data_IF_905259508012
#
_entry.id   IF_905259508012
#
_cell.length_a   1.000
_cell.length_b   1.000
_cell.length_c   1.000
_cell.angle_alpha   90.00
_cell.angle_beta   90.00
_cell.angle_gamma   90.00
#
_symmetry.space_group_name_H-M   'P 1'
#
loop_
_entity.id
_entity.type
_entity.pdbx_description
1 polymer ?
#
# COMPACT_ATOMS: atom_id res chain seq x y z
N UNK A 1 -10.13 9.45 23.49
CA UNK A 1 -8.86 11.03 23.83
C UNK A 1 -8.57 12.28 22.64
N UNK A 2 -8.64 13.13 22.91
CA UNK A 2 -7.61 13.92 22.42
C UNK A 2 -6.57 14.64 22.85
N UNK A 3 -5.18 14.60 22.47
CA UNK A 3 -4.01 15.35 22.66
C UNK A 3 -3.54 16.52 21.69
N UNK A 4 -3.29 17.79 22.53
CA UNK A 4 -2.73 18.74 21.88
C UNK A 4 -1.65 19.79 22.63
N UNK A 5 -0.48 19.35 22.19
CA UNK A 5 0.70 18.95 22.71
C UNK A 5 0.81 18.49 24.34
N UNK A 6 0.70 19.01 25.39
CA UNK A 6 0.75 18.76 26.69
C UNK A 6 -0.46 18.29 26.95
N UNK A 7 -1.36 19.00 26.67
CA UNK A 7 -2.88 18.77 27.10
C UNK A 7 -3.30 17.71 26.10
N UNK A 8 -4.22 17.12 27.35
CA UNK A 8 -5.07 15.33 27.11
C UNK A 8 -6.65 15.40 27.66
N UNK A 9 -7.32 15.44 26.82
CA UNK A 9 -8.69 15.02 27.04
C UNK A 9 -9.26 14.43 26.99
N UNK A 10 -9.82 13.67 27.85
CA UNK A 10 -10.14 12.05 27.86
C UNK A 10 -11.59 11.93 27.59
N UNK A 11 -11.77 10.50 26.41
CA UNK A 11 -13.54 11.07 26.37
C UNK A 11 -14.32 10.12 27.35
N UNK A 12 -15.05 9.38 27.50
CA UNK A 12 -16.48 8.78 28.36
C UNK A 12 -15.74 7.61 28.67
N UNK A 13 -14.70 6.61 28.19
CA UNK A 13 -14.12 5.35 28.49
C UNK A 13 -13.01 5.47 29.24
N UNK A 14 -12.26 6.21 28.70
CA UNK A 14 -10.64 6.46 29.54
C UNK A 14 -11.33 7.25 30.50
N UNK A 15 -12.17 7.90 30.57
CA UNK A 15 -12.07 9.22 31.85
C UNK A 15 -12.62 8.14 33.38
N UNK A 16 -13.11 6.87 32.92
CA UNK A 16 -13.80 6.27 33.90
C UNK A 16 -12.69 5.29 34.42
N UNK A 17 -11.36 5.24 33.82
CA UNK A 17 -10.47 3.95 34.25
C UNK A 17 -9.22 5.01 35.21
N UNK A 18 -9.49 5.82 35.60
CA UNK A 18 -8.69 6.72 36.36
C UNK A 18 -6.91 7.16 35.97
N UNK A 19 -6.98 7.18 34.75
CA UNK A 19 -5.83 7.25 34.03
C UNK A 19 -4.69 8.40 33.97
N UNK A 20 -3.39 8.60 34.14
CA UNK A 20 -2.90 8.98 34.60
C UNK A 20 -2.40 10.39 32.69
N UNK A 21 -3.09 10.84 33.26
CA UNK A 21 -2.93 12.31 31.52
C UNK A 21 -1.40 12.87 31.69
N UNK A 22 -0.95 12.86 33.07
CA UNK A 22 0.72 13.48 32.93
C UNK A 22 1.70 12.93 32.24
N UNK A 23 1.29 12.70 30.44
CA UNK A 23 2.49 11.69 29.58
C UNK A 23 3.30 12.07 29.02
N UNK A 24 4.55 12.29 28.91
CA UNK A 24 5.94 13.13 27.88
C UNK A 24 4.53 13.01 26.41
N UNK A 25 5.23 14.17 25.98
CA UNK A 25 4.36 14.87 24.29
C UNK A 25 5.26 14.10 23.26
N UNK A 26 6.60 13.26 23.69
CA UNK A 26 7.04 12.02 22.66
C UNK A 26 6.84 10.92 22.45
N UNK A 27 5.76 10.76 23.85
CA UNK A 27 5.89 9.42 23.81
C UNK A 27 3.89 9.30 23.60
N UNK A 28 3.72 8.10 22.36
CA UNK A 28 2.46 8.15 21.83
C UNK A 28 1.12 7.71 22.97
N UNK A 29 0.04 8.11 23.46
CA UNK A 29 -0.51 7.96 24.42
C UNK A 29 -1.25 7.00 24.19
N UNK A 30 -1.44 6.21 23.36
CA UNK A 30 -2.08 5.07 23.26
C UNK A 30 -0.81 4.00 23.80
N UNK A 31 0.17 3.62 23.29
CA UNK A 31 1.15 3.47 23.17
C UNK A 31 1.38 3.14 25.04
N UNK A 32 1.41 4.30 25.88
CA UNK A 32 1.54 3.91 26.86
C UNK A 32 0.68 3.85 27.43
N UNK A 33 -1.02 3.65 27.68
CA UNK A 33 -1.86 2.99 28.05
C UNK A 33 -2.18 1.55 27.67
N UNK A 34 -1.55 0.99 26.69
CA UNK A 34 -1.30 -0.12 26.30
C UNK A 34 0.22 -0.75 27.46
N UNK A 35 0.87 -0.01 27.96
CA UNK A 35 1.84 -0.37 28.39
C UNK A 35 1.33 -0.86 29.94
N UNK A 36 1.28 0.25 30.18
CA UNK A 36 0.21 0.71 31.55
C UNK A 36 -1.58 0.46 32.09
N UNK A 37 -1.80 0.00 30.89
CA UNK A 37 -2.89 -0.16 31.74
C UNK A 37 -3.71 -1.09 30.86
N UNK A 38 -4.78 -2.29 32.13
CA UNK A 38 -5.15 -3.38 31.09
C UNK A 38 -7.04 -2.88 30.90
N UNK A 39 -6.82 -2.26 30.07
CA UNK A 39 -8.25 -1.86 28.83
C UNK A 39 -8.59 -2.30 27.49
N UNK A 40 -9.41 -3.18 28.01
CA UNK A 40 -10.16 -3.91 26.11
C UNK A 40 -9.89 -3.47 25.11
N UNK A 41 -10.45 -2.31 24.89
CA UNK A 41 -10.65 -1.51 23.68
C UNK A 41 -9.20 -0.93 23.45
N UNK A 42 -8.01 -0.81 24.33
CA UNK A 42 -6.98 -0.01 24.28
C UNK A 42 -6.21 -1.54 23.41
N UNK A 43 -6.34 -2.23 23.85
CA UNK A 43 -5.38 -3.70 23.96
C UNK A 43 -5.81 -3.90 22.28
N UNK A 44 -7.42 -3.98 21.91
CA UNK A 44 -7.94 -4.36 20.55
C UNK A 44 -7.07 -3.42 19.12
N UNK A 45 -7.13 -2.09 20.01
CA UNK A 45 -6.72 -0.91 19.25
C UNK A 45 -5.14 -1.26 18.52
N UNK A 46 -4.26 -1.82 19.92
CA UNK A 46 -3.11 -2.07 20.05
C UNK A 46 -2.30 -3.03 18.86
N UNK A 47 -3.25 -4.49 19.07
CA UNK A 47 -3.38 -5.27 18.19
C UNK A 47 -3.74 -5.28 16.84
N UNK A 48 -4.76 -4.48 16.67
CA UNK A 48 -5.43 -4.00 15.31
C UNK A 48 -3.62 -3.46 14.49
N UNK A 49 -2.88 -2.53 15.52
CA UNK A 49 -1.78 -1.62 14.76
C UNK A 49 -0.62 -3.06 14.60
N UNK A 50 -0.36 -3.63 15.79
CA UNK A 50 0.89 -4.66 15.13
C UNK A 50 0.24 -5.80 14.43
N UNK A 51 -1.08 -6.15 14.10
CA UNK A 51 -1.69 -7.17 12.89
C UNK A 51 -0.84 -5.97 11.41
N UNK A 52 -0.80 -5.01 11.62
CA UNK A 52 -0.88 -4.11 10.10
C UNK A 52 0.81 -4.42 9.16
N UNK A 53 0.94 -4.54 8.22
CA UNK A 53 1.93 -5.12 7.44
C UNK A 53 2.66 -4.08 6.84
N UNK A 54 3.63 -3.20 6.77
CA UNK A 54 4.08 -2.42 6.12
C UNK A 54 5.38 -2.76 5.39
N UNK A 55 5.54 -2.79 4.11
CA UNK A 55 6.45 -3.14 2.97
C UNK A 55 6.97 -1.96 2.18
N UNK A 56 8.59 -2.05 1.49
CA UNK A 56 8.72 -1.94 0.89
C UNK A 56 9.48 -2.25 -0.44
N UNK A 57 8.64 -2.37 -1.18
CA UNK A 57 9.83 -3.74 -2.25
C UNK A 57 10.59 -2.92 -3.42
N UNK A 58 11.54 -1.82 -2.95
CA UNK A 58 12.63 -1.65 -3.93
C UNK A 58 13.91 -2.60 -3.63
N UNK A 59 13.54 -3.91 -2.52
CA UNK A 59 14.43 -4.73 -3.17
C UNK A 59 13.89 -5.85 -2.45
N UNK A 60 13.13 -6.65 -3.63
CA UNK A 60 12.67 -7.97 -3.39
C UNK A 60 13.03 -9.18 -3.10
N UNK A 61 14.76 -8.83 -3.19
CA UNK A 61 15.23 -10.13 -2.32
C UNK A 61 15.38 -10.52 -1.25
N UNK A 62 15.62 -9.07 -0.51
CA UNK A 62 15.28 -9.13 1.07
C UNK A 62 14.15 -9.48 1.88
N UNK A 63 13.13 -9.83 1.19
CA UNK A 63 12.20 -10.34 1.07
C UNK A 63 11.19 -11.88 1.29
N UNK A 64 12.38 -12.40 0.51
CA UNK A 64 12.48 -13.71 0.11
C UNK A 64 12.48 -14.90 1.20
N UNK A 65 12.93 -14.44 2.48
CA UNK A 65 12.69 -15.47 3.81
C UNK A 65 10.98 -15.05 3.83
N UNK A 66 10.59 -14.20 3.97
CA UNK A 66 9.26 -14.18 3.76
C UNK A 66 8.50 -15.18 3.29
N UNK A 67 8.97 -15.27 1.60
CA UNK A 67 8.37 -15.84 1.04
C UNK A 67 8.12 -17.30 1.08
N UNK A 68 9.42 -17.72 1.42
CA UNK A 68 9.16 -19.34 1.80
C UNK A 68 8.19 -19.85 2.95
N UNK A 69 7.35 -20.02 2.79
CA UNK A 69 5.83 -20.61 3.00
C UNK A 69 5.77 -21.95 2.67
N UNK A 70 6.57 -22.75 3.97
CA UNK A 70 6.15 -23.96 3.37
C UNK A 70 4.81 -25.04 3.32
N UNK A 71 3.73 -24.14 3.15
CA UNK A 71 2.88 -24.43 2.85
C UNK A 71 2.04 -24.44 1.57
N UNK A 72 2.25 -25.40 1.25
CA UNK A 72 1.89 -26.16 -0.50
C UNK A 72 0.64 -25.54 -0.97
N UNK A 73 -0.55 -24.59 -0.18
CA UNK A 73 -1.46 -24.26 -0.43
C UNK A 73 -1.83 -23.06 -0.73
N UNK A 74 -0.72 -22.10 -0.13
CA UNK A 74 -0.36 -20.66 -0.04
C UNK A 74 0.72 -20.37 -1.24
N UNK A 75 1.57 -21.50 -1.67
CA UNK A 75 2.11 -21.72 -2.90
C UNK A 75 1.76 -22.01 -3.79
N UNK A 76 0.48 -23.03 -4.38
CA UNK A 76 -0.31 -23.01 -5.09
C UNK A 76 -0.90 -21.86 -5.68
N UNK A 77 -1.81 -21.29 -4.58
CA UNK A 77 -2.60 -19.84 -4.96
C UNK A 77 -1.68 -19.02 -5.35
N UNK A 78 -0.46 -18.53 -5.02
CA UNK A 78 0.85 -17.75 -5.98
C UNK A 78 0.70 -17.77 -7.65
N UNK A 79 1.37 -19.52 -7.54
CA UNK A 79 1.18 -19.70 -9.14
C UNK A 79 0.29 -19.70 -9.52
N UNK A 80 -0.99 -19.79 -9.45
CA UNK A 80 -1.89 -19.56 -9.82
C UNK A 80 -2.62 -18.06 -10.17
N UNK A 81 -1.77 -17.15 -9.16
CA UNK A 81 -2.23 -15.49 -9.37
C UNK A 81 -1.04 -14.97 -10.54
N UNK A 82 -0.08 -15.80 -9.91
CA UNK A 82 1.06 -15.21 -11.23
C UNK A 82 0.46 -15.69 -12.89
N UNK A 83 -0.13 -16.90 -13.40
CA UNK A 83 -0.48 -16.94 -13.91
C UNK A 83 -1.70 -16.55 -14.69
N UNK A 84 -2.96 -16.08 -13.52
CA UNK A 84 -4.06 -15.28 -14.33
C UNK A 84 -3.16 -14.19 -14.73
N UNK A 85 -2.16 -13.21 -13.86
CA UNK A 85 -1.39 -11.81 -14.05
C UNK A 85 -0.89 -12.38 -15.79
N UNK A 86 -0.43 -13.88 -16.30
CA UNK A 86 -0.41 -13.50 -17.29
C UNK A 86 1.92 -14.05 -17.37
N UNK A 87 2.22 -14.22 -16.18
CA UNK A 87 3.56 -14.59 -15.79
C UNK A 87 3.61 -16.13 -15.54
N UNK A 88 3.99 -16.75 -16.55
CA UNK A 88 4.11 -18.49 -16.62
C UNK A 88 4.96 -18.77 -15.87
N UNK A 89 4.67 -19.32 -15.10
CA UNK A 89 5.51 -19.65 -13.55
C UNK A 89 4.78 -21.08 -12.95
N UNK A 90 5.35 -22.64 -13.17
CA UNK A 90 4.54 -23.54 -13.24
C UNK A 90 4.74 -24.39 -11.33
N UNK A 91 6.44 -23.53 -11.19
CA UNK A 91 6.62 -23.87 -10.09
C UNK A 91 7.62 -23.10 -9.24
N UNK A 92 7.52 -22.88 -8.21
CA UNK A 92 9.02 -21.96 -7.36
C UNK A 92 9.41 -22.86 -6.66
N UNK A 93 10.43 -22.97 -6.26
CA UNK A 93 11.82 -23.39 -4.59
C UNK A 93 12.64 -22.71 -4.31
N UNK A 94 12.80 -22.77 -3.13
CA UNK A 94 14.11 -21.93 -2.29
C UNK A 94 15.01 -22.99 -2.13
N UNK A 95 16.47 -22.93 -2.20
CA UNK A 95 17.45 -24.23 -2.00
C UNK A 95 18.16 -22.97 -0.45
N UNK A 96 17.91 -23.86 0.34
CA UNK A 96 18.41 -22.96 1.55
C UNK A 96 19.82 -23.04 2.13
N UNK A 97 20.78 -23.90 0.50
CA UNK A 97 22.25 -24.10 0.98
C UNK A 97 22.77 -22.30 0.11
N UNK A 98 22.22 -22.46 -1.17
CA UNK A 98 22.40 -21.23 -2.27
C UNK A 98 21.87 -20.16 -1.48
N UNK A 99 20.96 -20.39 -0.78
CA UNK A 99 20.33 -18.83 -0.12
C UNK A 99 19.34 -18.66 -1.32
N UNK A 100 18.83 -19.20 -2.44
CA UNK A 100 18.15 -18.57 -3.91
C UNK A 100 17.11 -19.47 -3.67
N UNK A 101 15.65 -18.62 -4.44
CA UNK A 101 14.58 -19.20 -5.17
C UNK A 101 15.13 -19.19 -6.55
N UNK A 102 14.36 -20.30 -6.92
CA UNK A 102 14.17 -20.68 -7.83
C UNK A 102 12.98 -20.81 -8.46
N UNK A 103 12.71 -20.02 -9.86
CA UNK A 103 11.60 -20.63 -10.73
C UNK A 103 11.51 -21.52 -11.28
N UNK A 104 10.21 -22.11 -11.78
CA UNK A 104 10.49 -23.20 -12.54
C UNK A 104 9.59 -23.38 -13.78
N UNK A 105 9.75 -23.21 -15.65
CA UNK A 105 8.97 -22.83 -16.45
C UNK A 105 9.09 -23.81 -17.01
N UNK A 106 8.05 -24.18 -18.15
CA UNK A 106 8.09 -25.00 -19.57
C UNK A 106 8.17 -24.00 -20.87
N UNK A 107 9.52 -24.31 -21.24
CA UNK A 107 10.03 -23.75 -22.41
C UNK A 107 9.98 -24.52 -23.67
N UNK A 108 9.06 -24.97 -24.63
CA UNK A 108 9.35 -25.70 -25.93
C UNK A 108 9.46 -26.81 -25.55
N UNK A 109 8.43 -27.18 -24.35
CA UNK A 109 8.39 -28.26 -23.84
C UNK A 109 9.50 -28.96 -22.90
N UNK A 110 10.41 -28.23 -22.54
CA UNK A 110 11.61 -28.42 -21.81
C UNK A 110 11.26 -27.77 -20.54
N UNK A 111 11.38 -28.39 -19.10
CA UNK A 111 11.70 -27.67 -17.71
C UNK A 111 12.96 -26.92 -17.36
N UNK A 112 13.12 -25.65 -16.90
CA UNK A 112 14.08 -24.82 -16.78
C UNK A 112 13.89 -24.25 -15.54
N UNK A 113 15.02 -23.98 -14.73
CA UNK A 113 14.89 -23.71 -13.34
C UNK A 113 15.44 -22.34 -13.46
N UNK A 114 15.10 -20.99 -13.73
CA UNK A 114 15.55 -19.50 -13.59
C UNK A 114 16.18 -19.10 -12.31
N UNK A 115 17.24 -18.77 -12.04
CA UNK A 115 17.15 -17.70 -10.71
C UNK A 115 16.29 -17.02 -10.31
N UNK A 116 15.90 -16.57 -9.21
CA UNK A 116 15.47 -15.48 -9.27
C UNK A 116 15.63 -14.01 -9.85
N UNK A 117 16.81 -14.21 -9.70
CA UNK A 117 17.69 -12.71 -10.06
C UNK A 117 17.60 -12.24 -11.37
N UNK A 118 17.39 -13.28 -12.42
CA UNK A 118 17.17 -13.75 -13.50
C UNK A 118 15.71 -13.52 -14.07
N UNK A 119 15.10 -13.46 -13.29
CA UNK A 119 13.23 -12.72 -13.57
C UNK A 119 13.57 -11.23 -13.58
N UNK A 120 12.59 -10.86 -14.43
CA UNK A 120 11.88 -9.34 -14.27
C UNK A 120 11.99 -8.51 -13.17
N UNK A 121 12.27 -7.30 -12.82
CA UNK A 121 11.99 -6.93 -11.69
C UNK A 121 10.28 -6.68 -11.33
N UNK A 122 9.41 -6.86 -12.37
CA UNK A 122 7.82 -6.75 -11.73
C UNK A 122 7.66 -7.85 -11.77
N UNK A 123 8.10 -9.38 -12.27
CA UNK A 123 7.94 -10.47 -11.85
C UNK A 123 8.42 -10.52 -10.37
N UNK A 124 9.74 -10.37 -9.97
CA UNK A 124 10.08 -10.43 -8.34
C UNK A 124 9.44 -9.63 -7.64
N UNK A 125 8.95 -8.61 -7.85
CA UNK A 125 8.09 -8.13 -6.98
C UNK A 125 6.66 -8.49 -6.73
N UNK A 126 6.43 -9.24 -7.82
CA UNK A 126 4.61 -9.84 -7.55
C UNK A 126 5.03 -10.97 -6.58
N UNK A 127 5.72 -11.84 -7.19
CA UNK A 127 6.42 -12.99 -6.22
C UNK A 127 6.56 -12.59 -4.91
N UNK A 128 7.34 -11.50 -4.75
CA UNK A 128 7.23 -11.21 -3.34
C UNK A 128 6.32 -10.38 -2.17
N UNK A 129 5.51 -10.15 -2.95
CA UNK A 129 4.27 -9.41 -2.25
C UNK A 129 3.07 -9.68 -2.10
N UNK A 130 2.90 -11.16 -3.61
CA UNK A 130 1.87 -11.63 -3.48
C UNK A 130 1.54 -12.92 -1.86
N UNK A 131 2.18 -13.17 -0.99
CA UNK A 131 2.15 -13.72 -0.02
C UNK A 131 1.88 -13.24 0.91
N UNK A 132 2.52 -11.67 1.11
CA UNK A 132 1.56 -10.62 2.40
C UNK A 132 0.77 -10.15 1.71
N UNK A 133 -0.02 -10.18 0.27
CA UNK A 133 -1.33 -10.03 -0.04
C UNK A 133 -2.26 -10.93 0.28
N UNK A 134 -1.64 -12.00 0.11
CA UNK A 134 -2.42 -12.75 0.16
C UNK A 134 -2.85 -13.31 2.04
N UNK A 135 -1.74 -13.05 2.84
CA UNK A 135 -2.35 -13.78 4.48
C UNK A 135 -3.55 -11.78 5.17
N UNK A 136 -3.07 -10.88 4.04
CA UNK A 136 -3.73 -9.77 4.65
C UNK A 136 -5.52 -10.09 4.08
N UNK A 137 -5.52 -10.84 3.06
CA UNK A 137 -6.98 -10.75 2.78
C UNK A 137 -7.32 -12.00 3.48
N UNK A 138 -6.37 -12.85 3.52
CA UNK A 138 -6.94 -14.09 4.64
C UNK A 138 -7.46 -13.81 6.04
N UNK A 139 -6.94 -12.69 6.84
CA UNK A 139 -7.46 -11.99 8.04
C UNK A 139 -7.83 -10.97 8.10
N UNK A 140 -7.73 -10.28 7.10
CA UNK A 140 -8.57 -8.89 7.54
C UNK A 140 -7.65 -7.82 7.82
N UNK A 141 -6.32 -7.84 7.10
CA UNK A 141 -5.45 -7.03 8.27
C UNK A 141 -5.24 -5.76 6.93
N UNK A 142 -4.63 -5.02 7.79
CA UNK A 142 -3.98 -3.61 6.51
C UNK A 142 -3.20 -3.70 5.71
N UNK A 143 -2.85 -3.78 4.89
CA UNK A 143 -1.49 -3.57 4.21
C UNK A 143 -1.20 -2.43 3.23
N UNK A 144 0.28 -1.73 3.85
CA UNK A 144 0.80 -0.43 3.53
C UNK A 144 2.35 -1.07 2.62
N UNK A 145 1.92 -0.48 1.39
CA UNK A 145 2.97 -0.60 0.57
C UNK A 145 3.46 0.60 -0.27
N UNK A 146 4.54 1.08 -0.11
CA UNK A 146 5.04 2.05 -0.49
C UNK A 146 5.78 1.61 -1.98
N UNK A 147 5.31 2.77 -2.87
CA UNK A 147 5.71 2.67 -4.22
C UNK A 147 5.06 1.31 -5.04
N UNK A 148 3.95 1.17 -4.67
CA UNK A 148 3.24 -0.04 -5.43
C UNK A 148 3.24 -1.00 -6.92
N UNK A 149 3.56 0.34 -7.50
CA UNK A 149 3.16 0.79 -8.82
C UNK A 149 4.67 0.69 -9.29
N UNK A 150 5.82 0.74 -8.95
CA UNK A 150 7.37 0.90 -9.66
C UNK A 150 7.60 -0.84 -10.04
N UNK A 151 7.71 -0.74 -10.83
CA UNK A 151 8.26 -2.03 -12.31
C UNK A 151 7.06 -2.67 -12.30
N UNK A 152 5.41 -2.30 -12.19
CA UNK A 152 5.02 -2.89 -12.12
C UNK A 152 4.42 -2.33 -13.64
N UNK A 153 3.79 -3.13 -14.27
CA UNK A 153 2.61 -2.89 -15.75
C UNK A 153 1.40 -2.15 -15.28
N UNK A 154 0.65 -1.29 -15.74
CA UNK A 154 -0.60 -1.05 -14.62
C UNK A 154 -1.74 -1.45 -14.66
N UNK A 155 -2.17 -2.59 -16.10
CA UNK A 155 -2.69 -3.60 -15.32
C UNK A 155 -2.36 -5.22 -14.26
N UNK A 156 -1.09 -4.89 -13.97
CA UNK A 156 -1.05 -5.61 -12.72
C UNK A 156 -1.11 -5.22 -11.42
N UNK A 157 -0.96 -3.87 -11.03
CA UNK A 157 -1.17 -2.81 -10.33
C UNK A 157 -2.65 -3.06 -10.41
N UNK A 158 -3.22 -2.80 -11.54
CA UNK A 158 -5.46 -2.64 -11.08
C UNK A 158 -5.81 -4.26 -10.85
N UNK A 159 -5.09 -5.27 -10.87
CA UNK A 159 -5.35 -6.54 -10.30
C UNK A 159 -5.14 -6.85 -9.27
N UNK A 160 -4.05 -6.70 -9.04
CA UNK A 160 -3.91 -6.59 -7.15
C UNK A 160 -4.84 -5.80 -6.63
N UNK A 161 -5.06 -4.41 -7.00
CA UNK A 161 -6.09 -3.25 -6.25
C UNK A 161 -7.54 -4.11 -6.24
N UNK A 162 -7.84 -4.74 -7.37
CA UNK A 162 -9.28 -5.54 -7.52
C UNK A 162 -9.38 -6.66 -6.66
N UNK A 163 -8.19 -7.35 -6.13
CA UNK A 163 -8.36 -8.08 -5.21
C UNK A 163 -8.75 -7.90 -4.11
N UNK A 164 -8.51 -6.58 -3.26
CA UNK A 164 -9.28 -5.98 -2.39
C UNK A 164 -10.53 -5.37 -2.36
N UNK A 165 -10.72 -4.46 -3.59
CA UNK A 165 -11.99 -4.40 -3.97
C UNK A 165 -13.06 -5.63 -4.28
N UNK A 166 -12.71 -6.65 -4.53
CA UNK A 166 -13.62 -7.88 -4.87
C UNK A 166 -14.31 -8.61 -3.41
N UNK A 167 -15.70 -8.18 -3.00
CA UNK A 167 -15.72 -9.02 -1.68
C UNK A 167 -15.90 -10.53 -1.81
N UNK A 168 -15.79 -11.27 -2.74
CA UNK A 168 -15.95 -12.26 -3.06
C UNK A 168 -14.12 -13.21 -2.67
N UNK A 169 -13.44 -12.05 -2.99
CA UNK A 169 -12.14 -12.36 -2.77
C UNK A 169 -11.36 -11.48 -0.94
N UNK A 170 -11.73 -10.89 -1.03
CA UNK A 170 -11.66 -9.84 0.44
C UNK A 170 -12.92 -10.22 1.23
N UNK A 171 -13.15 -10.99 1.63
CA UNK A 171 -14.31 -11.61 2.72
C UNK A 171 -14.11 -11.59 4.43
N UNK A 172 -13.14 -10.88 4.25
CA UNK A 172 -12.64 -10.17 5.98
C UNK A 172 -12.05 -9.35 5.94
N UNK A 173 -12.40 -8.16 4.90
CA UNK A 173 -12.31 -6.28 5.06
C UNK A 173 -10.98 -6.13 4.98
N UNK A 174 -9.90 -7.01 4.94
CA UNK A 174 -8.76 -6.39 4.42
C UNK A 174 -8.48 -5.11 3.67
N UNK A 175 -7.44 -4.27 3.83
CA UNK A 175 -7.16 -2.97 3.50
C UNK A 175 -6.08 -2.56 2.89
N UNK A 176 -5.77 -2.33 1.55
CA UNK A 176 -4.75 -1.84 0.83
C UNK A 176 -4.42 -0.22 1.16
N UNK A 177 -3.54 0.25 1.71
CA UNK A 177 -2.83 1.56 1.33
C UNK A 177 -1.60 1.35 0.83
N UNK A 178 -1.72 2.21 -0.44
CA UNK A 178 -0.13 2.71 -1.39
C UNK A 178 0.39 3.90 -1.61
N UNK A 179 1.40 3.98 -1.97
CA UNK A 179 1.77 5.11 -2.92
C UNK A 179 2.14 4.80 -3.90
N UNK A 180 2.21 6.00 -4.96
CA UNK A 180 2.34 5.10 -6.16
C UNK A 180 2.22 6.62 -6.88
N UNK A 181 3.03 6.46 -7.92
CA UNK A 181 3.16 7.76 -9.12
C UNK A 181 2.89 7.07 -10.38
N UNK A 182 1.43 5.90 -10.51
CA UNK A 182 0.95 5.85 -11.67
C UNK A 182 -0.01 6.06 -12.42
N UNK A 183 0.17 7.25 -12.59
CA UNK A 183 -1.64 8.13 -13.22
C UNK A 183 -2.67 7.04 -13.98
N UNK A 184 -2.18 6.15 -14.38
CA UNK A 184 -3.03 5.35 -15.80
C UNK A 184 -3.72 4.44 -14.99
N UNK A 185 -3.86 4.13 -13.42
CA UNK A 185 -4.76 3.63 -12.92
C UNK A 185 -5.62 4.66 -12.06
N UNK A 186 -5.67 5.66 -11.51
CA UNK A 186 -6.02 6.90 -11.01
C UNK A 186 -7.48 7.24 -12.23
N UNK A 187 -8.48 6.16 -11.79
CA UNK A 187 -9.63 6.25 -12.94
C UNK A 187 -10.82 6.56 -11.84
N UNK A 188 -11.81 7.17 -12.05
CA UNK A 188 -13.27 7.03 -11.46
C UNK A 188 -13.50 5.46 -11.42
N UNK A 189 -13.49 4.93 -12.44
CA UNK A 189 -13.55 3.25 -13.06
C UNK A 189 -12.68 2.23 -11.90
N UNK A 190 -11.46 2.46 -11.05
CA UNK A 190 -11.19 2.36 -10.16
C UNK A 190 -10.93 2.50 -8.88
N UNK A 191 -11.16 4.14 -8.74
CA UNK A 191 -11.53 4.53 -6.97
C UNK A 191 -12.26 5.21 -7.32
N UNK A 192 -12.69 6.05 -5.68
CA UNK A 192 -13.93 6.40 -5.55
C UNK A 192 -12.56 7.76 -5.11
N UNK A 193 -13.19 8.95 -5.15
CA UNK A 193 -12.66 10.25 -4.80
C UNK A 193 -12.25 10.54 -3.40
N UNK A 194 -12.76 9.86 -2.02
CA UNK A 194 -12.05 9.41 -1.12
C UNK A 194 -11.50 8.33 -0.96
N UNK A 195 -11.15 7.78 -1.89
CA UNK A 195 -10.10 6.76 -2.11
C UNK A 195 -8.56 7.42 -2.76
N UNK A 196 -8.81 8.64 -3.32
CA UNK A 196 -7.18 9.08 -4.11
C UNK A 196 -6.69 10.15 -2.91
N UNK A 197 -5.80 10.32 -2.71
CA UNK A 197 -4.96 11.27 -1.70
C UNK A 197 -3.88 11.66 -2.36
N UNK A 198 -3.67 12.63 -2.19
CA UNK A 198 -2.31 13.96 -2.68
C UNK A 198 -1.31 14.19 -1.61
N UNK A 199 -0.05 13.70 -1.33
CA UNK A 199 0.90 14.25 -0.77
C UNK A 199 2.02 14.93 -1.77
N UNK A 200 1.29 16.49 -1.36
CA UNK A 200 2.37 17.82 -2.60
C UNK A 200 2.93 18.48 -1.19
N UNK A 201 3.99 19.33 -1.75
CA UNK A 201 4.26 20.83 -0.95
C UNK A 201 3.46 22.23 -1.05
N UNK A 202 3.68 22.71 -0.10
CA UNK A 202 2.91 24.29 0.08
C UNK A 202 3.67 25.12 -0.47
N UNK A 203 3.31 26.74 -0.83
CA UNK A 203 4.80 27.56 -1.01
C UNK A 203 5.85 27.91 -0.25
N UNK A 204 5.26 27.39 1.27
CA UNK A 204 6.24 27.36 2.44
C UNK A 204 7.09 25.85 2.17
N UNK A 205 7.43 25.18 1.10
CA UNK A 205 7.48 23.70 0.98
C UNK A 205 7.05 23.05 2.37
N UNK A 206 6.38 23.16 3.45
CA UNK A 206 5.51 22.09 4.08
C UNK A 206 4.73 21.17 3.58
N UNK A 207 4.88 20.27 4.02
CA UNK A 207 4.28 18.54 3.16
C UNK A 207 2.58 18.98 3.83
N UNK A 208 1.84 18.78 2.89
CA UNK A 208 0.85 19.16 2.57
C UNK A 208 -0.15 17.11 1.76
N UNK A 209 -1.38 16.74 3.36
CA UNK A 209 -2.02 15.51 2.58
C UNK A 209 -3.34 15.58 2.65
N UNK A 210 -4.28 15.85 1.12
CA UNK A 210 -5.60 15.78 1.13
C UNK A 210 -6.41 15.25 0.40
N UNK A 211 -7.52 15.15 0.26
CA UNK A 211 -8.43 13.82 -0.67
C UNK A 211 -8.87 14.55 -1.24
N UNK A 212 -8.99 13.70 -3.08
CA UNK A 212 -9.60 14.51 -3.73
C UNK A 212 -11.40 14.54 -3.84
N UNK A 213 -11.60 14.38 -2.70
CA UNK A 213 -13.15 14.86 -2.01
C UNK A 213 -12.91 16.14 -1.54
N UNK A 214 -12.21 16.09 -0.64
CA UNK A 214 -11.86 17.53 -0.16
C UNK A 214 -11.82 18.95 -1.44
N UNK A 215 -11.14 18.49 -2.66
CA UNK A 215 -10.65 19.79 -3.81
C UNK A 215 -12.27 20.01 -4.52
N UNK A 216 -12.35 21.43 -4.20
CA UNK A 216 -13.95 22.41 -4.77
C UNK A 216 -13.15 22.85 -6.13
N UNK A 217 -13.95 23.09 -6.82
CA UNK A 217 -13.67 23.79 -7.96
C UNK A 217 -14.01 25.41 -7.87
N UNK A 218 -13.70 25.92 -9.06
CA UNK A 218 -14.24 27.61 -8.66
C UNK A 218 -15.48 28.25 -8.41
N UNK A 219 -16.56 27.06 -8.70
CA UNK A 219 -18.09 27.08 -8.68
C UNK A 219 -18.21 26.26 -7.04
N UNK A 220 -17.13 26.25 -6.42
CA UNK A 220 -17.76 25.85 -5.03
C UNK A 220 -18.14 24.31 -4.98
N UNK A 221 -18.00 23.80 -6.28
CA UNK A 221 -18.34 21.97 -6.71
C UNK A 221 -17.53 21.31 -6.33
N UNK A 222 -17.72 19.92 -5.60
CA UNK A 222 -16.70 19.16 -5.73
C UNK A 222 -16.82 18.39 -7.18
N UNK A 223 -15.04 17.94 -7.41
CA UNK A 223 -14.75 17.51 -8.24
C UNK A 223 -15.97 16.14 -8.57
N UNK A 224 -16.30 16.32 -9.51
CA UNK A 224 -17.48 14.96 -10.29
C UNK A 224 -16.80 13.53 -10.23
N UNK A 225 -18.09 12.48 -9.64
CA UNK A 225 -17.30 11.08 -9.38
C UNK A 225 -17.32 10.49 -10.53
N UNK A 226 -17.65 11.09 -12.43
CA UNK A 226 -17.42 10.83 -13.52
C UNK A 226 -16.30 11.13 -14.39
N UNK A 227 -15.92 11.93 -13.30
CA UNK A 227 -14.60 13.46 -13.86
C UNK A 227 -13.34 12.04 -14.35
N UNK A 228 -12.47 12.54 -15.42
CA UNK A 228 -11.58 11.99 -16.07
C UNK A 228 -9.92 12.71 -14.85
N UNK A 229 -10.46 11.38 -13.86
CA UNK A 229 -8.92 11.91 -12.29
C UNK A 229 -7.31 12.03 -13.09
N UNK A 230 -7.34 11.06 -13.97
CA UNK A 230 -6.03 11.30 -14.40
C UNK A 230 -5.64 12.65 -15.09
N UNK A 231 -7.01 12.70 -16.73
CA UNK A 231 -6.75 13.95 -17.17
C UNK A 231 -6.30 15.24 -16.45
N UNK A 232 -7.91 15.36 -15.65
CA UNK A 232 -7.81 16.25 -14.50
C UNK A 232 -6.32 17.30 -13.92
N UNK A 233 -5.45 15.36 -13.18
CA UNK A 233 -4.66 15.88 -12.79
C UNK A 233 -2.92 16.56 -13.69
N UNK A 234 -2.92 15.76 -15.10
CA UNK A 234 -1.89 16.28 -15.92
C UNK A 234 -2.51 17.44 -16.39
N UNK A 235 -3.68 18.16 -16.11
CA UNK A 235 -4.36 19.79 -16.19
C UNK A 235 -3.76 20.57 -14.96
N UNK A 236 -3.35 19.97 -14.29
CA UNK A 236 -2.83 20.57 -12.96
C UNK A 236 -3.86 21.22 -11.80
N UNK A 237 -5.38 20.72 -12.30
CA UNK A 237 -6.65 21.12 -11.74
C UNK A 237 -6.73 20.39 -10.10
N UNK A 238 -5.52 19.88 -9.82
CA UNK A 238 -5.71 19.43 -8.11
C UNK A 238 -4.33 20.18 -7.04
N UNK A 239 -3.74 20.75 -7.91
CA UNK A 239 -2.51 21.73 -7.05
C UNK A 239 -1.70 20.68 -6.73
N UNK A 240 -1.35 19.22 -7.19
CA UNK A 240 -0.44 18.20 -6.47
C UNK A 240 0.47 17.57 -7.53
N UNK A 241 0.33 18.22 -9.07
CA UNK A 241 1.40 18.49 -9.77
C UNK A 241 2.99 18.74 -9.57
N UNK A 242 3.88 18.08 -9.61
CA UNK A 242 5.37 18.55 -10.17
C UNK A 242 5.60 20.38 -10.65
N UNK A 243 6.37 21.16 -9.51
CA UNK A 243 6.08 22.60 -10.24
C UNK A 243 7.04 22.56 -11.65
N UNK A 244 6.44 22.07 -12.63
CA UNK A 244 7.48 22.41 -13.90
C UNK A 244 7.14 23.73 -14.48
N UNK A 245 6.57 24.19 -13.55
CA UNK A 245 6.32 26.19 -14.27
C UNK A 245 7.94 26.79 -15.28
N UNK A 246 9.21 26.54 -14.57
CA UNK A 246 10.17 27.44 -15.46
C UNK A 246 10.26 26.27 -16.66
N UNK A 247 9.97 25.22 -17.11
CA UNK A 247 10.57 24.12 -17.89
C UNK A 247 9.76 25.04 -19.89
N UNK A 248 8.44 25.23 -19.51
CA UNK A 248 7.38 25.77 -20.51
C UNK A 248 7.41 26.75 -20.70
N UNK A 249 7.68 27.77 -19.72
CA UNK A 249 7.28 29.26 -20.26
C UNK A 249 8.46 29.71 -20.90
N UNK A 250 9.58 29.51 -21.53
CA UNK A 250 10.45 29.56 -22.65
C UNK A 250 11.84 30.24 -21.87
N UNK A 251 12.11 29.75 -20.61
CA UNK A 251 13.33 30.21 -20.36
C UNK A 251 14.52 29.86 -20.77
N UNK A 252 15.41 30.82 -21.11
CA UNK A 252 16.85 30.70 -21.82
C UNK A 252 17.37 29.11 -21.06
N UNK A 253 17.43 27.90 -21.68
CA UNK A 253 18.02 27.05 -20.95
C UNK A 253 19.76 27.86 -21.07
N UNK A 254 20.55 27.77 -20.31
CA UNK A 254 21.90 27.64 -20.12
C UNK A 254 22.87 27.25 -20.07
#
# INVERSE_FOLDING_TARGET
FYRDGEELTLGTILSKENVNTKVNEKMPFLSFLAINYNIPVITEVQEWFESCIIRNYANPIAELQIMVSDNEQTKNQIIMLLNEMGIDVEDYRYDEKEEQLYTVRTISGEKYELPFNHESDGTRKLIAALPVILVALQEGRLVIIDELDAKLHPKLLRYVISMFKNKKINKYGAQLLFTSHDIATMKNTVFRRDEIWFAALDENHSSQVYSLYEIRREDNERVNNTAAYDKQYLEGRYGADPYLQNMLSGGEWI
#
